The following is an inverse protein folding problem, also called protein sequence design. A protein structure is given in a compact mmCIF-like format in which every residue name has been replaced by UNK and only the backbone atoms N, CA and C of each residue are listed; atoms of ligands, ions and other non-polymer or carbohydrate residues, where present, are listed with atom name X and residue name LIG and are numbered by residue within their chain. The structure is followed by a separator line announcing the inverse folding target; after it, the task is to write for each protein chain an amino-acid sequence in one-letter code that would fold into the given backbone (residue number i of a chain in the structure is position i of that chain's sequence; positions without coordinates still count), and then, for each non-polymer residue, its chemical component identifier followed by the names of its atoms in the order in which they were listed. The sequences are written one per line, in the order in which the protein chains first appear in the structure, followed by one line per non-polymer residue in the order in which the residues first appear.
data_IF_946709915096
#
_entry.id   IF_946709915096
#
_cell.length_a   1.000
_cell.length_b   1.000
_cell.length_c   1.000
_cell.angle_alpha   90.00
_cell.angle_beta   90.00
_cell.angle_gamma   90.00
#
_symmetry.space_group_name_H-M   'P 1'
#
loop_
_entity.id
_entity.type
_entity.pdbx_description
1 polymer ?
#
# COMPACT_ATOMS: atom_id res chain seq x y z
N UNK A 1 52.47 72.48 44.97
CA UNK A 1 53.09 71.71 43.31
C UNK A 1 52.89 70.65 43.21
N UNK A 2 52.33 69.94 42.35
CA UNK A 2 52.61 68.32 42.04
C UNK A 2 51.46 68.25 41.65
N UNK A 3 51.36 67.78 39.75
CA UNK A 3 50.05 67.85 39.06
C UNK A 3 49.77 66.05 38.97
N UNK A 4 48.78 65.95 39.65
CA UNK A 4 48.40 64.13 39.10
C UNK A 4 47.99 63.96 37.70
N UNK A 5 48.22 63.53 36.88
CA UNK A 5 47.17 63.27 35.52
C UNK A 5 46.98 61.70 36.13
N UNK A 6 45.58 61.92 35.96
CA UNK A 6 44.90 60.51 35.83
C UNK A 6 44.95 60.06 34.40
N UNK A 7 45.22 58.77 34.01
CA UNK A 7 44.83 58.02 32.81
C UNK A 7 43.72 57.01 33.02
N UNK A 8 42.67 57.43 32.29
CA UNK A 8 41.39 56.80 32.09
C UNK A 8 41.87 55.70 30.83
N UNK A 9 41.93 54.28 31.40
CA UNK A 9 42.10 53.23 29.62
C UNK A 9 40.42 53.03 30.09
N UNK A 10 40.24 53.32 28.50
CA UNK A 10 38.74 52.69 28.29
C UNK A 10 39.01 51.17 27.80
N UNK A 11 38.28 50.57 28.16
CA UNK A 11 38.20 48.47 28.28
C UNK A 11 37.04 49.19 26.80
N UNK A 12 37.63 48.64 25.56
CA UNK A 12 36.44 48.19 24.99
C UNK A 12 36.25 47.18 25.06
N UNK A 13 34.72 46.40 25.32
CA UNK A 13 34.14 45.16 25.21
C UNK A 13 33.87 45.21 23.38
N UNK A 14 34.61 44.30 22.67
CA UNK A 14 34.00 43.98 21.41
C UNK A 14 33.31 42.51 22.34
N UNK A 15 31.96 42.49 21.72
CA UNK A 15 30.65 41.49 21.69
C UNK A 15 31.10 40.48 20.59
N UNK A 16 31.65 39.50 20.66
CA UNK A 16 31.57 38.20 19.22
C UNK A 16 30.04 38.04 19.44
N UNK A 17 28.77 38.41 18.83
CA UNK A 17 27.65 37.60 18.92
C UNK A 17 27.66 36.43 17.86
N UNK A 18 27.91 35.39 18.05
CA UNK A 18 27.99 34.49 18.03
C UNK A 18 26.81 33.43 17.03
N UNK A 19 26.34 34.38 16.00
CA UNK A 19 24.87 33.32 15.24
C UNK A 19 25.29 31.76 15.30
N UNK A 20 24.64 31.01 16.52
CA UNK A 20 24.24 29.62 16.06
C UNK A 20 23.02 29.74 14.78
N UNK A 21 23.43 29.07 13.59
CA UNK A 21 23.17 28.86 12.31
C UNK A 21 22.45 27.70 12.78
N UNK A 22 21.10 27.71 13.63
CA UNK A 22 19.99 26.29 13.43
C UNK A 22 19.69 26.01 12.54
N UNK A 23 20.44 24.34 11.69
CA UNK A 23 19.47 24.71 10.38
C UNK A 23 17.52 24.27 10.69
N UNK A 24 17.48 25.34 10.35
CA UNK A 24 15.71 25.03 10.21
C UNK A 24 15.65 23.53 8.96
N UNK A 25 15.32 22.52 9.29
CA UNK A 25 14.73 21.54 8.94
C UNK A 25 13.25 21.89 8.32
N UNK A 26 13.57 22.46 6.64
CA UNK A 26 12.48 22.61 6.08
C UNK A 26 11.84 21.32 6.21
N UNK A 27 10.34 20.63 6.96
CA UNK A 27 9.76 19.71 6.39
C UNK A 27 8.85 19.99 5.03
N UNK A 28 9.54 18.81 4.41
CA UNK A 28 9.09 19.10 3.10
C UNK A 28 7.76 18.15 3.12
N UNK A 29 6.67 18.93 2.58
CA UNK A 29 5.87 17.72 2.66
C UNK A 29 5.79 17.27 1.67
N UNK A 30 6.30 15.63 2.26
CA UNK A 30 6.61 14.46 0.98
C UNK A 30 5.74 14.35 0.17
N UNK A 31 4.50 14.19 0.03
CA UNK A 31 3.39 14.25 -0.64
C UNK A 31 3.74 15.04 -2.15
N UNK A 32 4.50 16.43 -2.31
CA UNK A 32 4.48 16.86 -3.29
C UNK A 32 5.77 16.90 -3.98
N UNK A 33 6.75 16.36 -3.51
CA UNK A 33 8.14 15.28 -4.37
C UNK A 33 7.06 14.56 -5.15
N UNK A 34 6.28 13.50 -4.39
CA UNK A 34 5.83 12.02 -5.39
C UNK A 34 5.00 12.03 -6.44
N UNK A 35 4.47 13.90 -6.78
CA UNK A 35 3.73 14.61 -7.70
C UNK A 35 4.32 14.69 -8.60
N UNK A 36 5.76 15.55 -8.61
CA UNK A 36 6.48 16.21 -9.65
C UNK A 36 7.11 15.06 -10.66
N UNK A 37 7.12 15.99 -11.86
CA UNK A 37 7.57 14.98 -13.05
C UNK A 37 9.21 15.15 -12.56
N UNK A 38 9.90 13.66 -13.10
CA UNK A 38 11.21 13.36 -12.34
C UNK A 38 11.67 12.81 -13.41
N UNK A 39 13.14 13.19 -13.31
CA UNK A 39 14.40 13.23 -14.08
C UNK A 39 14.80 11.27 -14.44
N UNK A 40 14.93 10.99 -15.89
CA UNK A 40 14.66 9.85 -16.09
C UNK A 40 16.25 9.38 -15.92
N UNK A 41 16.57 7.86 -15.22
CA UNK A 41 15.35 7.03 -14.52
C UNK A 41 14.74 7.03 -13.86
N UNK A 42 13.22 7.14 -13.30
CA UNK A 42 12.20 7.32 -12.29
C UNK A 42 12.18 6.26 -11.55
N UNK A 43 12.14 6.99 -9.73
CA UNK A 43 11.90 5.75 -8.61
C UNK A 43 10.33 5.91 -8.89
N UNK A 44 9.28 4.85 -8.39
CA UNK A 44 8.52 3.93 -7.60
C UNK A 44 8.11 4.72 -6.46
N UNK A 45 7.29 4.57 -6.07
CA UNK A 45 6.08 5.65 -4.92
C UNK A 45 5.72 6.76 -5.54
N UNK A 46 5.34 7.08 -7.01
CA UNK A 46 5.41 8.30 -7.32
C UNK A 46 4.13 8.36 -8.45
N UNK A 47 3.57 9.58 -8.39
CA UNK A 47 2.39 9.89 -9.14
C UNK A 47 2.71 9.51 -10.79
N UNK A 48 1.59 8.23 -11.16
CA UNK A 48 1.37 8.09 -12.50
C UNK A 48 -0.05 7.67 -12.63
N UNK A 49 0.02 7.61 -14.28
CA UNK A 49 -1.15 6.44 -14.84
C UNK A 49 -1.52 6.28 -16.70
N UNK A 50 -2.18 5.84 -16.64
CA UNK A 50 -2.48 5.83 -18.25
C UNK A 50 -2.65 7.25 -18.64
N UNK A 51 -2.03 7.77 -20.02
CA UNK A 51 -2.11 8.70 -20.30
C UNK A 51 -3.21 9.50 -21.55
N UNK A 52 -4.16 8.42 -20.92
CA UNK A 52 -5.79 8.37 -21.55
C UNK A 52 -6.90 8.22 -20.56
N UNK A 53 -6.75 8.44 -19.67
CA UNK A 53 -7.28 8.78 -18.22
C UNK A 53 -8.19 9.88 -17.92
N UNK A 54 -9.09 10.31 -18.84
CA UNK A 54 -9.49 11.67 -18.85
C UNK A 54 -10.79 11.42 -18.96
N UNK A 55 -11.59 11.91 -18.26
CA UNK A 55 -13.78 11.59 -18.58
C UNK A 55 -14.36 13.20 -17.83
N UNK A 56 -15.03 13.56 -18.86
CA UNK A 56 -15.80 14.75 -18.47
C UNK A 56 -15.30 16.04 -18.11
N UNK A 57 -13.94 16.60 -18.11
CA UNK A 57 -12.93 17.39 -17.69
C UNK A 57 -12.45 16.90 -16.84
N UNK A 58 -12.39 15.93 -16.09
CA UNK A 58 -11.60 15.70 -15.02
C UNK A 58 -10.21 14.38 -15.52
N UNK A 59 -9.38 14.95 -14.70
CA UNK A 59 -8.24 13.70 -15.23
C UNK A 59 -7.49 12.38 -13.85
N UNK A 60 -7.27 11.56 -14.08
CA UNK A 60 -7.03 10.88 -12.93
C UNK A 60 -5.47 10.63 -12.91
N UNK A 61 -4.93 9.59 -12.06
CA UNK A 61 -3.80 9.45 -11.67
C UNK A 61 -3.77 8.71 -10.35
N UNK A 62 -2.37 7.94 -10.24
CA UNK A 62 -2.34 7.27 -8.96
C UNK A 62 -1.11 7.13 -8.74
N UNK A 63 -0.42 5.75 -8.34
CA UNK A 63 0.54 5.49 -7.96
C UNK A 63 1.27 4.72 -8.54
N UNK A 64 2.83 4.60 -9.53
CA UNK A 64 3.26 3.59 -9.87
C UNK A 64 4.11 2.82 -8.53
N UNK A 65 3.67 1.73 -8.36
CA UNK A 65 4.06 0.64 -7.41
C UNK A 65 5.15 0.30 -7.01
N UNK A 66 5.33 -0.75 -7.61
CA UNK A 66 6.70 -1.40 -7.84
C UNK A 66 7.43 -1.46 -9.35
N UNK A 67 8.69 -2.08 -9.05
CA UNK A 67 9.17 -3.13 -10.10
C UNK A 67 8.68 -4.46 -10.02
N UNK A 68 8.50 -5.13 -11.15
CA UNK A 68 8.37 -6.69 -11.11
C UNK A 68 8.87 -7.22 -12.56
N UNK A 69 9.39 -8.60 -12.47
CA UNK A 69 9.67 -9.36 -13.48
C UNK A 69 9.16 -10.64 -13.93
N UNK A 70 9.21 -11.09 -15.37
CA UNK A 70 8.38 -11.76 -15.74
C UNK A 70 9.08 -13.25 -15.74
N UNK A 71 8.91 -14.13 -14.85
CA UNK A 71 9.85 -15.23 -14.59
C UNK A 71 10.28 -16.08 -15.42
N UNK A 72 9.44 -15.93 -16.72
CA UNK A 72 9.93 -16.70 -18.13
C UNK A 72 10.92 -16.29 -18.78
N UNK A 73 10.78 -14.60 -18.88
CA UNK A 73 11.56 -13.78 -19.94
C UNK A 73 12.21 -12.76 -19.19
N UNK A 74 12.18 -12.66 -17.65
CA UNK A 74 13.14 -11.41 -17.32
C UNK A 74 12.32 -10.16 -17.67
N UNK A 75 11.03 -10.03 -18.22
CA UNK A 75 10.75 -8.68 -18.92
C UNK A 75 10.29 -7.97 -17.73
N UNK A 76 10.80 -6.72 -17.30
CA UNK A 76 10.32 -5.72 -16.45
C UNK A 76 8.81 -4.77 -16.83
N UNK A 77 8.54 -4.61 -15.41
CA UNK A 77 7.28 -4.12 -15.71
C UNK A 77 7.17 -3.62 -13.94
N UNK A 78 6.28 -1.64 -14.50
CA UNK A 78 5.49 -1.24 -13.55
C UNK A 78 3.91 -2.37 -13.28
N UNK A 79 4.40 -2.23 -11.75
CA UNK A 79 2.89 -2.81 -11.29
C UNK A 79 2.30 -1.45 -10.72
N UNK A 80 0.97 -1.85 -10.47
CA UNK A 80 0.06 -0.98 -9.95
C UNK A 80 -1.15 -1.57 -9.81
N UNK A 81 -2.52 -0.65 -10.04
CA UNK A 81 -3.57 -1.12 -10.13
C UNK A 81 -4.18 -1.35 -11.54
N UNK A 82 -5.52 -2.06 -11.67
CA UNK A 82 -5.87 -1.86 -12.51
C UNK A 82 -6.81 -0.75 -12.93
N UNK A 83 -7.48 0.33 -11.86
CA UNK A 83 -8.27 1.20 -11.86
C UNK A 83 -7.25 2.44 -12.05
N UNK A 84 -5.42 2.37 -12.08
CA UNK A 84 -4.49 3.15 -12.09
C UNK A 84 -4.27 3.08 -13.80
N UNK A 85 -3.69 1.94 -13.72
CA UNK A 85 -2.98 1.87 -14.97
C UNK A 85 -3.84 1.53 -16.53
N UNK A 86 -5.17 0.62 -15.89
CA UNK A 86 -5.90 0.13 -17.14
C UNK A 86 -8.03 0.57 -17.17
N UNK A 87 -7.34 2.09 -16.26
CA UNK A 87 -8.66 3.17 -16.51
C UNK A 87 -10.00 2.52 -15.93
N UNK A 88 -9.67 0.92 -15.24
CA UNK A 88 -10.59 0.12 -14.51
C UNK A 88 -11.94 -0.82 -15.45
N UNK A 89 -10.73 -1.42 -16.72
CA UNK A 89 -11.32 -2.29 -17.27
C UNK A 89 -11.08 -1.32 -18.90
N UNK A 90 -11.13 -0.15 -19.06
CA UNK A 90 -11.46 0.62 -20.36
C UNK A 90 -9.96 1.07 -21.01
N UNK A 91 -9.07 0.52 -20.71
CA UNK A 91 -7.60 0.83 -21.25
C UNK A 91 -7.22 -0.54 -22.38
N UNK A 92 -6.85 -0.12 -23.39
CA UNK A 92 -6.24 -0.46 -24.36
C UNK A 92 -4.95 -1.67 -24.07
N UNK A 93 -4.31 -3.03 -24.14
CA UNK A 93 -2.79 -2.66 -24.70
C UNK A 93 -1.98 -2.31 -25.24
N UNK A 94 -0.53 -1.42 -24.56
CA UNK A 94 -0.49 -0.64 -25.13
C UNK A 94 -0.58 0.76 -25.09
N UNK A 95 -1.40 1.45 -24.29
CA UNK A 95 -1.90 2.64 -23.91
C UNK A 95 -0.51 2.73 -23.04
N UNK A 96 -0.32 4.24 -23.26
CA UNK A 96 0.96 4.96 -22.67
C UNK A 96 0.40 4.94 -21.18
N UNK A 97 1.63 4.20 -20.40
CA UNK A 97 1.60 4.82 -19.09
C UNK A 97 2.72 6.26 -18.66
N UNK A 98 2.39 7.15 -17.85
CA UNK A 98 3.30 8.01 -17.64
C UNK A 98 3.50 8.65 -16.58
N UNK A 99 4.56 9.25 -16.29
CA UNK A 99 4.90 10.10 -14.54
C UNK A 99 5.32 11.34 -15.04
N UNK A 100 4.70 12.00 -14.27
CA UNK A 100 3.79 12.19 -13.82
C UNK A 100 2.42 11.96 -13.91
N UNK A 101 1.56 11.42 -13.77
CA UNK A 101 0.13 10.88 -13.99
C UNK A 101 -0.33 12.63 -14.53
N UNK A 102 -1.35 12.10 -15.14
CA UNK A 102 -2.38 13.24 -15.81
C UNK A 102 -2.57 14.23 -15.01
N UNK A 103 -3.11 14.25 -13.67
CA UNK A 103 -3.78 14.81 -12.67
C UNK A 103 -2.57 16.03 -12.13
N UNK A 104 -1.69 15.54 -12.04
CA UNK A 104 -0.10 16.51 -11.90
C UNK A 104 0.75 17.03 -12.50
N UNK A 105 -0.01 16.44 -14.00
CA UNK A 105 0.93 17.33 -15.13
C UNK A 105 1.00 19.10 -15.11
N UNK A 106 1.91 19.56 -15.62
CA UNK A 106 1.37 21.21 -15.82
C UNK A 106 1.70 21.67 -17.72
N UNK A 107 0.45 22.01 -17.71
CA UNK A 107 -0.96 22.06 -17.28
C UNK A 107 -1.39 20.87 -16.83
N UNK A 108 -2.83 20.77 -15.87
CA UNK A 108 -2.87 19.52 -15.41
C UNK A 108 -3.89 19.09 -16.79
N UNK A 109 -3.96 17.77 -16.53
CA UNK A 109 -4.55 16.70 -18.21
C UNK A 109 -3.66 17.05 -19.40
N UNK A 110 -2.81 17.69 -19.34
CA UNK A 110 -1.98 17.75 -20.20
C UNK A 110 -1.12 16.07 -20.66
N UNK A 111 -1.22 15.22 -22.37
CA UNK A 111 -0.86 14.42 -22.56
C UNK A 111 0.13 14.50 -23.59
N UNK A 112 1.54 14.40 -22.04
CA UNK A 112 2.98 14.71 -22.96
C UNK A 112 3.53 12.68 -23.47
N UNK A 113 3.70 13.04 -24.35
CA UNK A 113 4.43 11.68 -24.76
C UNK A 113 5.70 11.47 -24.06
N UNK A 114 6.41 12.35 -24.22
CA UNK A 114 7.63 12.31 -23.42
C UNK A 114 8.20 11.59 -22.11
N UNK A 115 7.00 11.95 -21.01
CA UNK A 115 6.30 11.04 -19.75
C UNK A 115 6.26 9.98 -19.77
N UNK A 116 6.05 9.14 -21.34
CA UNK A 116 5.40 7.94 -21.31
C UNK A 116 7.07 6.86 -20.46
N UNK A 117 6.47 6.39 -19.25
CA UNK A 117 7.79 5.27 -18.73
C UNK A 117 7.44 3.90 -19.20
N UNK A 118 6.24 3.64 -19.63
CA UNK A 118 5.90 2.07 -19.85
C UNK A 118 5.00 1.84 -20.80
N UNK A 119 4.10 0.70 -21.15
CA UNK A 119 3.01 0.61 -21.56
C UNK A 119 2.27 -0.55 -21.41
N UNK A 120 1.07 -0.38 -21.17
CA UNK A 120 0.35 -1.18 -20.61
C UNK A 120 0.28 -2.63 -21.42
N UNK A 121 0.70 -3.80 -20.41
CA UNK A 121 0.67 -4.94 -21.21
C UNK A 121 -0.60 -5.74 -20.90
N UNK A 122 -0.83 -5.92 -19.44
CA UNK A 122 -2.13 -6.73 -19.22
C UNK A 122 -2.51 -6.28 -17.63
N UNK A 123 -4.06 -6.50 -17.83
CA UNK A 123 -4.46 -6.06 -16.35
C UNK A 123 -5.61 -7.25 -15.72
N UNK A 124 -5.94 -7.70 -14.38
CA UNK A 124 -7.01 -8.81 -14.07
C UNK A 124 -8.19 -7.81 -14.24
N UNK A 125 -9.41 -8.21 -14.83
CA UNK A 125 -10.74 -7.65 -15.06
C UNK A 125 -11.48 -7.89 -14.07
N UNK A 126 -11.37 -6.15 -13.45
CA UNK A 126 -12.79 -6.04 -12.49
C UNK A 126 -14.31 -6.40 -12.95
N UNK A 127 -14.66 -7.79 -11.95
CA UNK A 127 -16.51 -8.10 -12.01
C UNK A 127 -16.58 -7.16 -10.98
N UNK A 128 -18.28 -6.57 -12.00
CA UNK A 128 -19.00 -4.97 -11.11
C UNK A 128 -20.39 -6.31 -10.71
N UNK A 129 -20.78 -5.63 -9.70
CA UNK A 129 -22.38 -6.26 -9.10
C UNK A 129 -22.88 -5.96 -10.67
N UNK A 130 -23.73 -6.78 -10.92
CA UNK A 130 -24.55 -6.80 -12.26
C UNK A 130 -25.76 -7.71 -11.74
N UNK A 131 -27.16 -7.06 -12.51
CA UNK A 131 -28.43 -7.84 -12.50
C UNK A 131 -28.84 -8.73 -11.41
N UNK A 132 -28.59 -8.51 -9.51
CA UNK A 132 -28.56 -9.06 -8.82
C UNK A 132 -27.35 -10.12 -8.47
N UNK A 133 -26.36 -10.46 -9.29
CA UNK A 133 -25.37 -11.52 -8.65
C UNK A 133 -23.82 -10.23 -8.82
N UNK A 134 -23.37 -10.63 -7.70
CA UNK A 134 -21.82 -10.17 -6.81
C UNK A 134 -20.91 -10.89 -7.09
N UNK A 135 -20.35 -10.97 -7.96
CA UNK A 135 -19.06 -11.81 -8.91
C UNK A 135 -17.76 -11.57 -7.62
N UNK A 136 -17.24 -12.05 -7.40
CA UNK A 136 -15.96 -12.66 -6.77
C UNK A 136 -14.60 -12.05 -7.52
N UNK A 137 -13.78 -10.84 -6.71
CA UNK A 137 -12.25 -10.53 -7.37
C UNK A 137 -11.37 -10.77 -6.40
N UNK A 138 -10.20 -11.61 -7.04
CA UNK A 138 -9.54 -11.72 -6.30
C UNK A 138 -8.08 -10.48 -5.77
N UNK A 139 -7.91 -9.59 -6.89
CA UNK A 139 -6.94 -8.45 -7.22
C UNK A 139 -7.40 -7.50 -7.75
N UNK A 140 -7.28 -5.78 -7.28
CA UNK A 140 -7.34 -4.52 -8.49
C UNK A 140 -5.70 -4.28 -8.62
N UNK A 141 -5.66 -5.34 -9.86
CA UNK A 141 -4.03 -5.39 -10.62
C UNK A 141 -3.93 -4.80 -12.24
N UNK A 142 -2.52 -4.29 -12.51
CA UNK A 142 -2.29 -4.54 -13.53
C UNK A 142 -0.75 -4.25 -14.15
N UNK A 143 -0.14 -4.58 -15.15
CA UNK A 143 1.55 -4.48 -15.21
C UNK A 143 1.39 -3.76 -16.62
N UNK A 144 2.39 -3.00 -16.64
CA UNK A 144 2.98 -2.16 -17.81
C UNK A 144 4.49 -2.39 -17.99
N UNK A 145 4.57 -2.75 -19.22
CA UNK A 145 6.55 -3.09 -19.83
C UNK A 145 7.21 -1.73 -19.84
N UNK A 146 8.19 -1.73 -19.00
CA UNK A 146 9.18 -0.93 -19.09
C UNK A 146 9.63 -0.39 -20.32
N UNK A 147 9.81 1.06 -20.86
CA UNK A 147 10.44 1.29 -21.74
C UNK A 147 12.00 1.22 -21.42
N UNK A 148 13.00 1.14 -21.90
CA UNK A 148 14.34 1.25 -21.62
C UNK A 148 15.06 2.37 -21.32
N UNK A 149 15.74 2.20 -20.13
CA UNK A 149 16.39 3.57 -19.61
C UNK A 149 15.08 4.44 -18.80
N UNK A 150 13.91 4.19 -18.74
CA UNK A 150 12.66 5.38 -17.77
C UNK A 150 12.61 4.64 -16.15
N UNK A 151 12.75 3.68 -16.30
CA UNK A 151 12.76 3.38 -14.55
C UNK A 151 13.93 2.73 -14.15
N UNK A 152 13.90 2.71 -12.54
CA UNK A 152 15.19 2.79 -11.71
C UNK A 152 15.13 1.36 -11.86
N UNK A 153 16.06 0.71 -12.74
CA UNK A 153 15.96 -0.95 -12.44
C UNK A 153 16.56 -1.51 -11.36
N UNK A 154 16.63 -0.93 -10.34
CA UNK A 154 16.57 -1.42 -8.99
C UNK A 154 15.48 -1.47 -8.23
N UNK A 155 14.51 -1.13 -8.72
CA UNK A 155 12.99 -1.29 -8.56
C UNK A 155 13.14 -0.24 -7.47
N UNK A 156 13.75 0.69 -6.92
CA UNK A 156 13.72 2.00 -5.89
C UNK A 156 12.59 2.19 -5.88
N UNK A 157 11.85 2.60 -4.62
CA UNK A 157 10.76 3.22 -4.50
C UNK A 157 11.06 4.60 -3.56
N UNK A 158 10.57 5.66 -3.63
CA UNK A 158 10.47 6.68 -2.73
C UNK A 158 10.67 6.44 -1.54
N UNK A 159 11.21 7.25 -0.76
CA UNK A 159 11.29 7.14 0.96
C UNK A 159 11.82 5.72 1.46
N UNK A 160 11.30 4.62 0.38
CA UNK A 160 11.67 2.71 1.27
C UNK A 160 12.97 2.69 0.37
N UNK A 161 13.32 3.08 -0.63
CA UNK A 161 14.85 2.26 -0.84
C UNK A 161 14.35 1.08 -2.14
N UNK A 162 15.47 0.35 -1.84
CA UNK A 162 15.36 -0.94 -2.48
C UNK A 162 14.80 -2.30 -1.64
N UNK A 163 13.90 -2.93 -2.08
CA UNK A 163 13.17 -3.76 -1.74
C UNK A 163 13.56 -5.55 -1.42
N UNK A 164 13.48 -6.29 -0.81
CA UNK A 164 13.85 -7.28 -0.99
C UNK A 164 13.05 -7.99 -2.18
N UNK A 165 13.90 -8.95 -3.05
CA UNK A 165 13.24 -9.45 -4.19
C UNK A 165 12.17 -10.90 -3.35
N UNK A 166 12.25 -11.06 -2.30
CA UNK A 166 11.51 -12.31 -1.70
C UNK A 166 9.78 -10.98 -0.82
N UNK A 167 9.01 -11.81 -0.92
CA UNK A 167 7.39 -11.59 -0.49
C UNK A 167 7.26 -12.26 1.21
N UNK A 168 6.56 -11.26 1.94
CA UNK A 168 5.78 -12.27 3.32
C UNK A 168 4.25 -11.81 3.06
N UNK A 169 4.08 -12.98 4.09
CA UNK A 169 2.28 -13.14 3.93
C UNK A 169 2.07 -11.79 4.92
N UNK A 170 0.72 -11.56 4.74
CA UNK A 170 0.21 -10.81 6.02
C UNK A 170 -0.16 -11.38 6.80
N UNK A 171 0.47 -10.94 8.47
CA UNK A 171 0.24 -11.21 9.88
C UNK A 171 -0.43 -10.26 10.67
N UNK A 172 -1.60 -10.01 11.22
CA UNK A 172 -1.92 -9.38 12.40
C UNK A 172 -1.29 -8.67 13.42
N UNK A 173 -1.65 -7.65 13.19
CA UNK A 173 -0.65 -6.84 14.12
C UNK A 173 0.36 -6.50 13.39
N UNK A 174 1.22 -7.19 12.04
CA UNK A 174 2.29 -6.60 11.88
C UNK A 174 2.55 -4.92 10.72
N UNK A 175 3.40 -4.39 11.79
CA UNK A 175 3.99 -3.02 10.90
C UNK A 175 4.32 -3.00 9.48
N UNK A 176 3.69 -1.67 9.03
CA UNK A 176 4.04 -2.14 7.50
C UNK A 176 4.21 -0.40 7.17
N UNK A 177 4.33 -0.58 6.25
CA UNK A 177 4.64 1.12 5.72
C UNK A 177 4.45 1.24 3.96
N UNK A 178 3.97 2.12 3.61
CA UNK A 178 3.93 2.54 2.26
C UNK A 178 4.37 4.12 1.31
N UNK A 179 4.71 4.11 0.17
CA UNK A 179 4.98 5.64 -0.17
C UNK A 179 4.34 5.35 -1.46
N UNK A 180 3.55 6.90 -1.82
CA UNK A 180 2.27 6.66 -2.42
C UNK A 180 2.68 8.56 -2.93
N UNK A 181 1.57 8.31 -4.21
CA UNK A 181 1.38 9.73 -5.06
C UNK A 181 0.86 11.22 -4.12
N UNK A 182 -0.06 10.71 -2.85
CA UNK A 182 -0.63 11.58 -2.31
C UNK A 182 -0.40 12.19 -0.70
N UNK A 183 0.04 10.84 0.14
CA UNK A 183 0.30 11.51 1.53
C UNK A 183 1.80 10.66 1.97
N UNK A 184 2.89 10.45 0.07
CA UNK A 184 4.15 10.02 0.44
C UNK A 184 4.48 8.72 1.55
N UNK A 185 5.46 8.71 2.11
CA UNK A 185 5.72 7.79 3.19
C UNK A 185 4.78 7.83 4.58
N UNK A 186 4.09 6.45 4.54
CA UNK A 186 3.25 6.86 5.70
C UNK A 186 3.29 5.00 6.43
N UNK A 187 3.26 5.05 7.56
CA UNK A 187 3.23 3.64 8.71
C UNK A 187 1.91 3.52 9.08
N UNK A 188 1.78 1.99 9.50
CA UNK A 188 0.42 1.70 9.85
C UNK A 188 0.81 -0.18 10.30
N UNK A 189 -0.43 -0.53 10.81
CA UNK A 189 -0.55 -1.83 11.12
C UNK A 189 -1.27 -2.74 10.50
N UNK A 190 -1.05 -4.05 10.24
CA UNK A 190 -2.39 -5.33 9.65
C UNK A 190 -3.59 -5.13 10.82
N UNK A 191 -4.89 -4.77 10.51
CA UNK A 191 -5.58 -4.86 11.58
C UNK A 191 -6.62 -5.89 11.57
N UNK A 192 -6.75 -6.45 10.06
CA UNK A 192 -7.40 -7.87 9.81
C UNK A 192 -6.86 -8.39 8.39
N UNK A 193 -6.53 -9.83 8.24
CA UNK A 193 -6.79 -10.41 7.00
C UNK A 193 -7.82 -11.60 6.60
N UNK A 194 -7.51 -12.20 5.26
CA UNK A 194 -8.73 -12.67 4.88
C UNK A 194 -9.82 -11.91 4.58
N UNK A 195 -10.22 -10.69 4.24
CA UNK A 195 -11.33 -9.72 4.26
C UNK A 195 -11.97 -10.07 3.08
N UNK A 196 -13.21 -10.30 3.39
CA UNK A 196 -14.18 -9.90 2.13
C UNK A 196 -14.72 -8.83 2.01
N UNK A 197 -14.48 -7.96 0.66
CA UNK A 197 -15.04 -6.45 1.20
C UNK A 197 -15.62 -5.89 0.09
N UNK A 198 -16.90 -5.15 0.09
CA UNK A 198 -17.90 -4.48 -0.90
C UNK A 198 -16.89 -3.01 -1.18
N UNK A 199 -16.07 -2.82 -2.55
CA UNK A 199 -15.64 -1.90 -3.33
C UNK A 199 -16.54 -0.69 -4.15
N UNK A 200 -16.88 0.63 -3.63
CA UNK A 200 -17.28 1.42 -5.03
C UNK A 200 -16.05 1.89 -5.28
N UNK A 201 -16.29 2.01 -6.59
CA UNK A 201 -15.89 2.30 -7.71
C UNK A 201 -16.55 3.98 -8.37
N UNK A 202 -15.85 4.87 -8.65
CA UNK A 202 -16.20 6.00 -9.30
C UNK A 202 -17.24 6.08 -10.11
N UNK A 203 -17.70 5.37 -10.78
CA UNK A 203 -18.79 4.84 -11.91
C UNK A 203 -20.25 4.54 -10.67
N UNK A 204 -20.11 4.36 -9.43
CA UNK A 204 -21.24 4.07 -8.59
C UNK A 204 -20.86 2.46 -8.42
N UNK A 205 -20.20 2.20 -9.05
CA UNK A 205 -20.12 0.21 -9.57
C UNK A 205 -19.90 -0.20 -8.87
N UNK A 206 -20.04 -1.26 -7.44
CA UNK A 206 -19.64 -2.15 -6.99
C UNK A 206 -18.66 -3.61 -7.09
N UNK A 207 -17.82 -3.65 -6.84
CA UNK A 207 -17.15 -4.95 -6.82
C UNK A 207 -16.59 -5.70 -5.14
N UNK A 208 -16.58 -6.83 -5.44
CA UNK A 208 -16.49 -8.04 -3.94
C UNK A 208 -15.27 -8.08 -4.11
N UNK A 209 -14.46 -8.16 -3.56
CA UNK A 209 -12.78 -9.00 -3.32
C UNK A 209 -12.97 -9.52 -2.00
N UNK A 210 -11.82 -10.71 -2.39
CA UNK A 210 -12.07 -11.54 -1.15
C UNK A 210 -10.39 -11.78 -0.85
N UNK A 211 -10.03 -12.12 0.41
CA UNK A 211 -8.82 -12.70 0.93
C UNK A 211 -8.11 -11.69 1.11
N UNK A 212 -8.49 -9.68 1.28
CA UNK A 212 -7.93 -8.69 1.63
C UNK A 212 -7.33 -8.90 2.49
N UNK A 213 -6.38 -7.83 2.74
CA UNK A 213 -5.79 -6.77 4.24
C UNK A 213 -6.25 -5.45 4.26
N UNK A 214 -6.76 -5.95 5.49
CA UNK A 214 -6.89 -4.35 6.19
C UNK A 214 -6.08 -3.65 7.28
N UNK A 215 -5.91 -1.92 6.95
CA UNK A 215 -5.16 -1.80 7.63
C UNK A 215 -5.47 -0.66 8.44
N UNK A 216 -4.66 -0.05 9.43
CA UNK A 216 -5.10 1.17 10.37
C UNK A 216 -3.86 1.68 10.43
N UNK A 217 -3.99 2.95 10.66
CA UNK A 217 -4.50 4.06 11.18
C UNK A 217 -5.16 4.40 9.65
N UNK A 218 -6.24 5.86 10.01
CA UNK A 218 -6.82 6.64 9.03
C UNK A 218 -6.10 7.27 8.32
N UNK A 219 -5.42 7.46 8.44
CA UNK A 219 -4.46 8.59 7.65
C UNK A 219 -3.37 7.46 6.92
N UNK A 220 -3.40 6.23 6.69
CA UNK A 220 -2.45 5.42 6.06
C UNK A 220 -2.47 5.73 4.51
N UNK A 221 -3.52 5.44 4.16
CA UNK A 221 -3.85 5.82 2.90
C UNK A 221 -4.76 6.95 2.34
N UNK A 222 -5.18 8.15 1.34
CA UNK A 222 -5.88 8.95 0.33
C UNK A 222 -5.75 8.88 -0.80
N UNK A 223 -6.83 9.06 -1.94
CA UNK A 223 -7.25 9.51 -2.91
C UNK A 223 -5.73 9.70 -3.46
N UNK A 224 -5.50 8.89 -4.42
CA UNK A 224 -3.97 8.64 -5.80
C UNK A 224 -3.05 8.10 -4.86
N UNK A 225 -3.42 7.34 -3.20
CA UNK A 225 -2.08 6.34 -2.94
C UNK A 225 -2.71 5.05 -3.37
N UNK A 226 -3.59 4.74 -4.83
CA UNK A 226 -3.97 3.52 -5.42
C UNK A 226 -3.07 3.16 -5.81
N UNK A 227 -2.13 1.67 -5.69
CA UNK A 227 -1.17 1.39 -6.38
C UNK A 227 -0.03 1.49 -5.39
N UNK A 228 0.07 2.19 -4.76
CA UNK A 228 1.10 2.13 -3.67
C UNK A 228 1.53 0.71 -3.26
N UNK A 229 2.78 0.23 -3.50
CA UNK A 229 3.43 -0.95 -2.79
C UNK A 229 3.36 -0.86 -1.02
N UNK A 230 2.84 -1.87 -0.75
CA UNK A 230 2.75 -1.68 1.36
C UNK A 230 4.16 -2.95 1.29
N UNK A 231 4.82 -2.48 1.74
CA UNK A 231 5.82 -3.76 2.44
C UNK A 231 6.13 -3.44 3.94
N UNK A 232 6.60 -4.43 4.76
CA UNK A 232 7.46 -4.43 5.87
C UNK A 232 7.84 -3.18 6.73
N UNK A 233 7.38 -2.45 7.49
CA UNK A 233 7.83 -1.43 8.42
C UNK A 233 9.74 -1.53 8.85
N UNK A 234 9.95 -1.94 8.25
CA UNK A 234 12.13 -2.11 8.27
C UNK A 234 12.76 -1.43 7.67
N UNK A 235 14.35 -0.71 7.92
CA UNK A 235 14.80 0.01 7.54
C UNK A 235 15.36 -0.11 5.95
N UNK A 236 15.67 -1.77 5.96
CA UNK A 236 16.63 -2.50 4.86
C UNK A 236 16.03 -3.38 4.42
N UNK A 237 15.92 -3.27 2.53
CA UNK A 237 15.28 -4.27 2.02
C UNK A 237 13.92 -4.81 2.77
N UNK A 238 13.01 -4.16 2.72
CA UNK A 238 11.70 -4.30 2.93
C UNK A 238 10.91 -5.23 1.97
N UNK A 239 10.67 -6.21 2.33
CA UNK A 239 9.45 -7.35 1.59
C UNK A 239 8.57 -7.40 1.34
N UNK A 240 7.63 -7.21 0.16
CA UNK A 240 6.81 -6.80 -0.09
C UNK A 240 5.31 -7.38 0.13
N UNK A 241 4.01 -7.08 0.93
CA UNK A 241 3.35 -7.34 1.45
C UNK A 241 1.60 -7.02 0.85
N UNK A 242 1.16 -6.22 0.12
CA UNK A 242 0.34 -6.42 -0.48
C UNK A 242 0.50 -4.56 -1.55
N UNK A 243 -0.68 -5.06 -2.24
CA UNK A 243 -0.74 -3.68 -3.07
C UNK A 243 -2.11 -3.03 -3.11
N UNK A 244 -2.44 -1.54 -2.33
CA UNK A 244 -2.79 -0.45 -1.81
C UNK A 244 -4.06 -0.14 -3.55
N UNK A 245 -5.23 -0.56 -2.65
CA UNK A 245 -6.32 -0.24 -4.07
C UNK A 245 -7.29 0.44 -3.42
N UNK A 246 -7.60 0.23 -2.55
CA UNK A 246 -9.39 1.08 -1.68
C UNK A 246 -9.11 1.50 -0.35
N UNK A 247 -9.85 2.53 0.12
CA UNK A 247 -9.66 2.87 1.45
C UNK A 247 -11.28 3.50 1.91
N UNK A 248 -11.19 4.26 2.87
CA UNK A 248 -12.28 5.06 3.77
C UNK A 248 -11.87 5.64 4.55
N UNK A 249 -12.08 6.57 5.41
CA UNK A 249 -11.92 7.82 6.54
C UNK A 249 -10.77 7.07 7.45
N UNK A 250 -11.12 5.55 7.39
CA UNK A 250 -10.29 5.22 8.89
C UNK A 250 -9.69 3.57 8.46
N UNK A 251 -9.59 3.68 7.11
CA UNK A 251 -9.53 1.71 6.52
C UNK A 251 -8.40 2.02 5.66
N UNK A 252 -7.71 0.99 5.33
CA UNK A 252 -7.34 1.09 3.93
C UNK A 252 -7.37 -0.27 3.53
N UNK A 253 -7.31 -0.78 2.52
CA UNK A 253 -7.36 -2.17 1.82
C UNK A 253 -6.48 -2.31 0.47
N UNK A 254 -5.77 -3.53 0.90
CA UNK A 254 -4.53 -3.83 -0.19
C UNK A 254 -4.88 -5.15 -0.58
N UNK A 255 -4.30 -6.01 -1.86
CA UNK A 255 -4.25 -7.07 -2.18
C UNK A 255 -3.35 -7.75 -1.83
N UNK A 256 -3.26 -8.90 -1.34
CA UNK A 256 -2.05 -9.74 -0.69
C UNK A 256 -1.05 -9.83 -2.17
N UNK A 257 0.14 -9.56 -1.78
CA UNK A 257 1.04 -9.14 -2.71
C UNK A 257 1.10 -10.49 -3.67
N UNK A 258 1.37 -11.69 -3.25
CA UNK A 258 1.60 -13.39 -3.45
C UNK A 258 0.60 -13.62 -4.31
N UNK A 259 -0.99 -12.83 -3.88
CA UNK A 259 -2.32 -13.22 -5.12
C UNK A 259 -1.75 -12.05 -6.86
N UNK A 260 -1.24 -10.97 -5.89
CA UNK A 260 -1.18 -10.19 -7.53
C UNK A 260 0.23 -10.48 -8.14
N UNK A 261 1.28 -10.93 -7.55
CA UNK A 261 2.21 -11.31 -8.64
C UNK A 261 1.64 -13.12 -9.28
N UNK A 262 1.07 -13.89 -8.62
CA UNK A 262 1.02 -15.30 -9.29
C UNK A 262 0.34 -14.64 -10.27
N UNK A 263 -1.00 -13.84 -10.18
CA UNK A 263 -2.01 -13.81 -11.25
C UNK A 263 -1.20 -13.38 -12.75
N UNK A 264 0.00 -12.93 -12.31
CA UNK A 264 1.00 -12.60 -13.53
C UNK A 264 1.52 -13.02 -14.22
N UNK A 265 2.24 -14.03 -13.25
CA UNK A 265 3.65 -15.06 -12.92
C UNK A 265 4.69 -13.97 -13.18
N UNK A 266 4.80 -13.04 -12.54
CA UNK A 266 6.06 -12.27 -12.38
C UNK A 266 6.18 -12.52 -10.55
N UNK A 267 7.80 -11.71 -10.45
CA UNK A 267 8.45 -11.65 -9.38
C UNK A 267 9.28 -9.92 -8.98
N UNK A 268 8.39 -9.77 -7.42
CA UNK A 268 9.56 -8.86 -7.35
C UNK A 268 11.06 -8.33 -7.93
N UNK A 269 11.12 -7.68 -8.20
CA UNK A 269 12.38 -6.58 -8.27
C UNK A 269 12.86 -6.46 -7.37
N UNK A 270 14.23 -6.66 -7.10
CA UNK A 270 14.82 -6.11 -5.69
C UNK A 270 16.30 -6.96 -5.25
N UNK A 271 16.39 -6.62 -3.92
CA UNK A 271 17.66 -7.06 -3.55
C UNK A 271 17.60 -8.83 -3.26
N UNK A 272 18.22 -9.48 -3.53
CA UNK A 272 18.12 -10.95 -2.74
C UNK A 272 18.78 -11.88 -3.51
N UNK A 273 18.89 -13.06 -3.17
CA UNK A 273 19.47 -14.17 -3.46
C UNK A 273 19.51 -14.54 -5.53
N UNK A 274 19.88 -13.93 -6.03
CA UNK A 274 19.73 -14.29 -7.38
C UNK A 274 19.43 -15.54 -7.93
N UNK A 275 18.44 -15.27 -8.91
CA UNK A 275 17.38 -16.64 -9.47
C UNK A 275 18.78 -17.73 -10.22
N UNK A 276 19.56 -17.90 -9.65
CA UNK A 276 20.74 -18.86 -10.48
C UNK A 276 20.23 -20.09 -9.18
N UNK A 277 20.30 -21.39 -9.80
CA UNK A 277 20.80 -22.48 -8.71
C UNK A 277 21.33 -22.37 -7.50
N UNK A 278 22.25 -21.77 -7.92
CA UNK A 278 23.39 -20.91 -6.69
C UNK A 278 22.48 -20.48 -5.35
N UNK A 279 21.38 -19.53 -6.05
CA UNK A 279 20.84 -18.32 -5.46
C UNK A 279 19.88 -19.17 -4.55
N UNK A 280 19.10 -20.66 -4.88
CA UNK A 280 18.16 -21.30 -4.90
C UNK A 280 18.49 -21.68 -3.72
N UNK A 281 19.55 -22.65 -3.76
CA UNK A 281 20.44 -23.93 -3.11
C UNK A 281 20.58 -22.86 -1.56
N UNK A 282 21.27 -21.37 -2.14
CA UNK A 282 22.09 -20.40 -0.47
C UNK A 282 20.12 -20.10 0.09
N UNK A 283 19.34 -19.52 -0.93
CA UNK A 283 18.22 -19.61 -0.44
C UNK A 283 17.61 -20.69 0.77
N UNK A 284 17.59 -21.72 -0.07
CA UNK A 284 16.63 -23.02 0.81
C UNK A 284 17.48 -23.27 2.33
N UNK A 285 19.20 -23.32 2.26
CA UNK A 285 20.17 -23.60 3.18
C UNK A 285 20.05 -22.19 3.98
N UNK A 286 19.59 -20.88 3.69
CA UNK A 286 19.53 -20.10 4.86
C UNK A 286 17.73 -20.53 5.49
N UNK A 287 17.06 -20.66 4.87
CA UNK A 287 15.65 -20.85 5.08
C UNK A 287 15.80 -22.35 6.29
N UNK A 288 16.87 -22.94 6.08
CA UNK A 288 16.87 -24.22 7.23
C UNK A 288 17.63 -23.86 8.25
N UNK A 289 18.30 -22.64 8.27
CA UNK A 289 19.16 -21.92 9.63
C UNK A 289 17.77 -20.72 10.12
N UNK A 290 17.44 -20.08 9.69
CA UNK A 290 16.38 -18.76 9.69
C UNK A 290 15.59 -19.29 10.49
N UNK A 291 15.06 -20.79 10.96
CA UNK A 291 13.97 -21.27 11.28
C UNK A 291 14.61 -20.91 12.87
N UNK A 292 15.46 -20.97 13.46
CA UNK A 292 16.37 -20.62 14.85
C UNK A 292 16.22 -19.01 14.96
N UNK A 293 16.44 -18.05 14.15
CA UNK A 293 16.99 -16.64 13.78
C UNK A 293 15.25 -15.96 14.15
N UNK A 294 14.41 -16.60 13.75
CA UNK A 294 12.91 -16.04 13.44
C UNK A 294 12.26 -16.09 14.99
N UNK A 295 12.56 -17.00 15.65
CA UNK A 295 12.48 -17.09 17.05
C UNK A 295 12.89 -16.41 17.88
N UNK A 296 14.70 -15.36 17.64
CA UNK A 296 14.95 -14.12 18.32
C UNK A 296 14.36 -13.07 18.24
N UNK A 297 13.99 -13.14 17.18
CA UNK A 297 13.52 -11.02 16.55
C UNK A 297 12.14 -11.48 16.69
N UNK A 298 11.45 -12.41 16.77
CA UNK A 298 10.00 -12.45 17.54
C UNK A 298 9.61 -12.20 18.95
N UNK A 299 10.44 -12.06 20.03
CA UNK A 299 10.63 -11.71 21.16
C UNK A 299 10.70 -10.33 22.10
N UNK A 300 10.25 -9.54 20.73
CA UNK A 300 9.93 -8.34 21.43
C UNK A 300 8.55 -8.07 20.85
N UNK A 301 7.93 -8.21 20.16
CA UNK A 301 6.38 -7.81 19.41
C UNK A 301 5.50 -8.46 20.59
N UNK A 302 4.50 -7.77 20.95
CA UNK A 302 3.30 -8.27 21.86
C UNK A 302 2.81 -8.91 21.50
N UNK A 303 2.55 -10.32 21.72
CA UNK A 303 2.04 -11.64 21.83
C UNK A 303 0.68 -11.90 20.59
N UNK A 304 1.13 -11.92 19.46
CA UNK A 304 -0.23 -11.63 18.26
C UNK A 304 -0.79 -13.01 18.41
N UNK A 305 -2.45 -13.13 17.87
CA UNK A 305 -2.83 -14.16 17.67
C UNK A 305 -2.32 -15.31 16.29
N UNK A 306 -1.91 -16.71 16.93
CA UNK A 306 -1.03 -17.55 16.06
C UNK A 306 -1.44 -17.77 14.99
N UNK A 307 -1.21 -18.17 13.84
CA UNK A 307 -1.83 -18.37 12.63
C UNK A 307 -2.38 -19.56 12.68
N UNK A 308 -2.80 -20.53 13.97
CA UNK A 308 -3.76 -22.02 14.12
C UNK A 308 -5.14 -20.81 14.29
N UNK A 309 -4.96 -20.13 14.67
CA UNK A 309 -5.94 -19.08 16.01
C UNK A 309 -6.84 -18.41 14.29
N UNK A 310 -6.14 -17.63 13.49
CA UNK A 310 -6.41 -16.93 12.64
C UNK A 310 -7.08 -18.00 11.64
N UNK A 311 -6.29 -19.17 11.31
CA UNK A 311 -7.07 -20.14 10.50
C UNK A 311 -8.43 -20.46 10.85
N UNK A 312 -8.50 -20.90 12.25
CA UNK A 312 -9.73 -21.46 12.56
C UNK A 312 -10.96 -20.32 12.96
N UNK A 313 -10.63 -19.18 12.63
CA UNK A 313 -11.54 -17.59 12.92
C UNK A 313 -12.08 -18.01 11.30
N UNK A 314 -11.14 -18.27 10.42
CA UNK A 314 -11.46 -18.04 8.50
C UNK A 314 -12.46 -19.05 8.51
N UNK A 315 -11.81 -20.02 9.18
CA UNK A 315 -13.02 -21.41 8.95
C UNK A 315 -14.39 -21.13 9.17
N UNK A 316 -14.81 -20.37 9.82
CA UNK A 316 -16.11 -19.67 10.87
C UNK A 316 -16.55 -18.68 9.71
N UNK A 317 -15.64 -17.66 9.91
CA UNK A 317 -16.16 -16.65 8.86
C UNK A 317 -16.76 -17.16 7.55
N UNK A 318 -15.98 -18.07 6.92
CA UNK A 318 -16.22 -18.55 5.70
C UNK A 318 -17.48 -19.63 5.75
N UNK A 319 -17.92 -20.13 6.28
CA UNK A 319 -19.23 -21.10 6.79
C UNK A 319 -20.18 -20.04 6.67
N UNK A 320 -20.59 -18.91 7.50
CA UNK A 320 -20.93 -17.30 7.87
C UNK A 320 -21.17 -16.54 7.06
N UNK A 321 -20.25 -16.39 5.79
CA UNK A 321 -19.49 -15.13 5.09
C UNK A 321 -20.88 -14.88 4.28
N UNK A 322 -21.55 -15.51 3.64
CA UNK A 322 -22.81 -15.63 2.71
C UNK A 322 -23.90 -14.71 3.70
N UNK A 323 -23.97 -15.48 4.44
CA UNK A 323 -25.47 -14.33 5.30
C UNK A 323 -24.73 -13.36 5.64
N UNK A 324 -24.01 -13.13 6.86
CA UNK A 324 -23.71 -11.84 7.23
C UNK A 324 -23.59 -11.01 5.67
N UNK A 325 -22.96 -11.10 4.80
CA UNK A 325 -23.04 -9.92 3.61
C UNK A 325 -24.07 -10.17 2.91
N UNK A 326 -25.40 -10.73 3.39
CA UNK A 326 -26.79 -10.32 3.08
C UNK A 326 -27.29 -9.51 4.20
N UNK A 327 -26.68 -9.29 5.22
CA UNK A 327 -27.54 -7.95 5.81
C UNK A 327 -27.31 -7.15 5.38
N UNK A 328 -28.29 -5.93 5.28
CA UNK A 328 -28.12 -4.90 4.72
C UNK A 328 -27.40 -3.29 5.42
N UNK A 329 -26.38 -2.77 4.77
CA UNK A 329 -25.78 -2.22 5.51
C UNK A 329 -23.83 -2.64 5.81
N UNK A 330 -24.21 -4.24 5.91
CA UNK A 330 -22.95 -5.01 5.86
C UNK A 330 -21.75 -4.65 4.52
N UNK A 331 -20.96 -4.37 4.66
CA UNK A 331 -20.02 -4.28 3.28
C UNK A 331 -18.65 -5.34 3.02
N UNK A 332 -18.52 -6.22 4.33
CA UNK A 332 -17.07 -6.56 4.27
C UNK A 332 -17.72 -7.68 5.57
N UNK A 333 -16.75 -8.98 5.39
CA UNK A 333 -16.23 -9.44 6.92
C UNK A 333 -14.57 -10.01 6.52
N UNK A 334 -13.82 -9.75 7.53
CA UNK A 334 -12.84 -10.13 7.91
C UNK A 334 -12.19 -11.26 9.05
N UNK A 335 -11.25 -11.31 9.27
CA UNK A 335 -10.67 -12.10 10.40
C UNK A 335 -9.65 -10.82 11.17
N UNK A 336 -9.81 -10.25 11.87
CA UNK A 336 -8.99 -9.57 12.94
C UNK A 336 -8.46 -9.82 14.32
N UNK A 337 -8.47 -9.13 15.23
CA UNK A 337 -7.36 -9.25 16.47
C UNK A 337 -9.11 -9.28 17.42
N UNK A 338 -9.02 -10.09 18.64
CA UNK A 338 -10.40 -9.73 19.54
C UNK A 338 -9.90 -8.87 20.37
N UNK A 339 -11.13 -7.89 21.14
CA UNK A 339 -10.81 -6.79 21.93
C UNK A 339 -11.05 -7.76 23.39
N UNK A 340 -10.95 -9.08 23.74
CA UNK A 340 -10.27 -9.35 24.94
C UNK A 340 -8.81 -9.54 25.06
N UNK A 341 -8.45 -10.27 23.92
CA UNK A 341 -6.94 -10.04 23.97
C UNK A 341 -5.67 -10.22 22.24
N UNK A 342 -5.06 -9.86 22.97
CA UNK A 342 -4.33 -9.76 21.39
C UNK A 342 -4.20 -11.49 20.59
N UNK A 343 -4.07 -12.25 21.54
CA UNK A 343 -3.42 -13.93 21.17
C UNK A 343 -4.94 -14.24 20.53
N UNK A 344 -5.67 -13.64 20.68
CA UNK A 344 -6.80 -14.63 20.17
C UNK A 344 -7.38 -13.69 18.96
N UNK A 345 -8.08 -14.69 18.19
CA UNK A 345 -8.66 -13.72 16.36
C UNK A 345 -9.85 -13.87 16.74
N UNK A 346 -10.60 -12.94 15.82
CA UNK A 346 -12.58 -12.50 16.07
C UNK A 346 -12.59 -12.12 14.67
N UNK A 347 -13.65 -12.60 14.57
CA UNK A 347 -14.96 -12.19 13.27
C UNK A 347 -14.94 -10.83 13.09
N UNK A 348 -14.30 -9.79 12.05
CA UNK A 348 -15.00 -8.65 12.02
C UNK A 348 -15.69 -8.69 10.82
N UNK A 349 -17.10 -7.35 11.30
CA UNK A 349 -17.86 -7.13 10.53
C UNK A 349 -17.74 -5.85 9.75
N UNK A 350 -18.00 -5.46 8.91
CA UNK A 350 -17.44 -3.75 8.43
C UNK A 350 -18.81 -3.58 7.73
N UNK A 351 -19.30 -2.21 8.31
CA UNK A 351 -20.63 -1.55 8.24
C UNK A 351 -20.12 -0.17 7.50
N UNK A 352 -21.29 0.21 7.01
CA UNK A 352 -21.37 1.46 6.88
C UNK A 352 -22.00 2.38 8.13
N UNK A 353 -22.26 1.92 8.32
CA UNK A 353 -23.10 2.80 10.27
C UNK A 353 -23.17 1.63 11.13
N UNK A 354 -22.94 1.42 12.34
CA UNK A 354 -23.00 0.90 13.44
C UNK A 354 -23.60 1.59 14.21
N UNK A 355 -25.17 1.87 14.20
CA UNK A 355 -26.37 1.95 14.83
C UNK A 355 -26.92 1.15 15.29
N UNK A 356 -27.69 1.22 16.80
CA UNK A 356 -28.58 0.03 17.38
C UNK A 356 -29.75 -0.98 16.39
N UNK A 357 -29.75 -0.28 15.25
CA UNK A 357 -30.49 -1.62 14.02
C UNK A 357 -29.44 -2.86 13.83
N UNK A 358 -28.21 -1.85 13.52
CA UNK A 358 -26.98 -2.73 12.78
C UNK A 358 -26.74 -3.76 14.52
N UNK A 359 -26.55 -3.62 15.01
CA UNK A 359 -26.33 -4.12 16.57
C UNK A 359 -26.96 -5.42 17.03
N UNK A 360 -28.41 -5.04 16.54
CA UNK A 360 -29.43 -6.03 16.85
C UNK A 360 -29.50 -7.35 15.96
N UNK A 361 -29.17 -6.53 14.51
CA UNK A 361 -29.44 -7.69 13.39
C UNK A 361 -27.91 -8.92 12.95
N UNK A 362 -26.98 -8.36 14.03
CA UNK A 362 -26.01 -9.18 14.10
C UNK A 362 -25.11 -10.10 15.10
N UNK A 363 -24.71 -10.59 14.98
CA UNK A 363 -24.30 -11.66 16.48
C UNK A 363 -23.55 -11.15 16.81
N UNK A 364 -23.26 -11.40 18.57
CA UNK A 364 -21.97 -11.45 19.49
C UNK A 364 -21.25 -12.00 18.83
N UNK A 365 -21.47 -13.75 18.47
CA UNK A 365 -20.49 -14.55 18.57
C UNK A 365 -21.01 -15.52 17.94
N UNK A 366 -19.73 -16.12 16.59
CA UNK A 366 -20.27 -17.20 15.69
C UNK A 366 -19.41 -18.52 16.10
N UNK A 367 -20.29 -19.70 16.31
CA UNK A 367 -19.42 -20.93 16.57
C UNK A 367 -19.05 -20.47 17.74
N UNK A 368 -18.83 -19.78 18.89
CA UNK A 368 -17.94 -19.12 20.37
C UNK A 368 -17.00 -18.52 19.72
N UNK A 369 -16.87 -18.31 18.44
CA UNK A 369 -15.73 -16.94 18.07
C UNK A 369 -16.62 -15.68 18.37
N UNK A 370 -15.45 -14.64 19.06
CA UNK A 370 -15.81 -13.59 18.71
C UNK A 370 -16.05 -12.43 17.89
N UNK A 371 -17.47 -11.78 17.80
CA UNK A 371 -17.95 -11.18 16.61
C UNK A 371 -17.61 -9.58 16.72
N UNK A 372 -16.98 -8.48 16.13
CA UNK A 372 -16.92 -7.23 16.40
C UNK A 372 -17.30 -6.37 15.33
N UNK A 373 -17.64 -5.33 15.37
CA UNK A 373 -18.74 -4.69 14.09
C UNK A 373 -18.03 -3.27 14.16
N UNK A 374 -17.32 -3.06 13.03
CA UNK A 374 -16.31 -1.79 12.87
C UNK A 374 -17.18 -1.15 11.55
N UNK A 375 -17.42 -0.15 11.84
CA UNK A 375 -17.93 1.01 11.35
C UNK A 375 -16.89 1.31 10.36
N UNK A 376 -16.83 1.35 9.12
CA UNK A 376 -15.64 2.01 8.22
C UNK A 376 -16.68 3.30 6.99
N UNK A 377 -17.75 3.18 7.12
CA UNK A 377 -18.23 3.97 6.04
C UNK A 377 -18.04 3.07 4.70
N UNK A 378 -18.32 3.83 3.65
CA UNK A 378 -18.66 3.59 2.12
C UNK A 378 -16.70 3.01 2.17
N UNK A 379 -16.74 2.09 1.41
CA UNK A 379 -14.82 2.02 0.80
C UNK A 379 -14.97 2.43 -0.68
N UNK A 380 -13.89 2.90 -0.70
CA UNK A 380 -13.73 3.59 -2.32
C UNK A 380 -12.82 2.98 -2.81
N UNK A 381 -12.53 2.92 -4.18
CA UNK A 381 -10.93 2.78 -4.83
C UNK A 381 -10.48 4.29 -5.61
N UNK A 382 -9.56 4.44 -4.96
CA UNK A 382 -8.93 5.95 -4.99
C UNK A 382 -8.00 6.24 -6.20
#
# INVERSE_FOLDING_TARGET
MGNYIHHWQKAIFVGVIVFSLFPVAIWADSGTTHRVDQQFPIRLGTSGGNINDSSKGFCYGGTLGALVEDNKTGTEYILSNNHVLARTNMAASGDGIIQPGLIDQSPACFKDSGDIVADLSTFVPILFKSKGTMPWNAVDAAIAQVRVGKVDSTGSILDIGTLSSETVAPGLGMAVKKSGRTTGLTTGNITAVHATIDVTYGSGKTARFVNQIVVGPANFIAGGDSGSLMVENIDTNPRAVGLLFAGSSNTAIANPIDDVLNAFDVSMVGSGPSASIMGKILAWAKKLLSVSESQAANAQLPPQASQAAVDAVRRVKEHHEGRLLAVPGVIGVGVGVSEKTSREAAIEIYVKEAGESMHRALPKSLDGVEVKIIETGEIHAY
#
